data_IF_222317908304
#
_entry.id   IF_222317908304
#
_cell.length_a   1.000
_cell.length_b   1.000
_cell.length_c   1.000
_cell.angle_alpha   90.00
_cell.angle_beta   90.00
_cell.angle_gamma   90.00
#
_symmetry.space_group_name_H-M   'P 1'
#
loop_
_entity.id
_entity.type
_entity.pdbx_description
1 polymer ?
#
# COMPACT_ATOMS: atom_id res chain seq x y z
N UNK A 1 11.64 -2.97 -14.68
CA UNK A 1 11.08 -4.34 -13.86
C UNK A 1 12.28 -5.49 -14.36
N UNK A 2 11.97 -5.75 -15.49
CA UNK A 2 12.92 -7.08 -16.40
C UNK A 2 14.45 -7.12 -15.58
N UNK A 3 15.07 -6.30 -15.58
CA UNK A 3 16.50 -6.48 -15.74
C UNK A 3 16.72 -6.59 -13.95
N UNK A 4 15.92 -5.38 -13.64
CA UNK A 4 15.88 -5.96 -11.84
C UNK A 4 15.56 -6.64 -11.37
N UNK A 5 15.14 -7.72 -11.27
CA UNK A 5 14.12 -9.30 -11.66
C UNK A 5 15.45 -10.20 -12.20
N UNK A 6 15.98 -9.94 -13.07
CA UNK A 6 17.11 -10.89 -13.53
C UNK A 6 18.16 -10.70 -12.21
N UNK A 7 18.64 -9.52 -11.78
CA UNK A 7 19.91 -9.59 -11.06
C UNK A 7 19.55 -10.18 -9.97
N UNK A 8 18.32 -9.93 -9.15
CA UNK A 8 17.21 -10.45 -7.93
C UNK A 8 17.46 -11.90 -8.02
N UNK A 9 16.88 -12.83 -9.06
CA UNK A 9 17.04 -14.23 -9.57
C UNK A 9 18.39 -14.76 -9.64
N UNK A 10 19.70 -14.01 -10.41
CA UNK A 10 21.11 -13.97 -9.98
C UNK A 10 21.32 -14.15 -9.37
N UNK A 11 21.12 -12.91 -8.00
CA UNK A 11 21.86 -13.58 -6.64
C UNK A 11 21.15 -14.55 -5.36
N UNK A 12 20.08 -14.88 -6.24
CA UNK A 12 19.09 -16.25 -5.94
C UNK A 12 18.22 -15.76 -4.82
N UNK A 13 17.49 -14.68 -5.02
CA UNK A 13 16.66 -14.64 -4.25
C UNK A 13 15.02 -15.04 -4.93
N UNK A 14 14.03 -15.30 -3.94
CA UNK A 14 12.40 -15.92 -4.36
C UNK A 14 11.89 -14.76 -4.39
N UNK A 15 10.78 -14.61 -4.39
CA UNK A 15 9.54 -13.76 -4.28
C UNK A 15 9.14 -13.65 -2.79
N UNK A 16 9.27 -14.57 -2.22
CA UNK A 16 8.56 -14.61 -0.89
C UNK A 16 10.38 -14.12 -0.03
N UNK A 17 10.90 -14.05 -0.23
CA UNK A 17 12.32 -13.53 0.30
C UNK A 17 12.46 -11.76 0.02
N UNK A 18 12.12 -11.30 -0.98
CA UNK A 18 12.09 -9.97 -1.51
C UNK A 18 10.72 -9.33 -0.74
N UNK A 19 9.74 -10.11 -0.78
CA UNK A 19 8.27 -9.40 -0.49
C UNK A 19 9.23 -9.58 1.44
N UNK A 20 9.86 -10.05 2.25
CA UNK A 20 10.17 -10.14 3.69
C UNK A 20 10.85 -9.08 3.87
N UNK A 21 11.84 -8.90 3.02
CA UNK A 21 12.88 -7.80 2.89
C UNK A 21 12.12 -6.35 2.67
N UNK A 22 11.12 -5.96 1.91
CA UNK A 22 9.99 -5.42 1.97
C UNK A 22 9.47 -4.73 2.79
N UNK A 23 9.07 -5.55 4.11
CA UNK A 23 8.40 -5.35 5.07
C UNK A 23 9.23 -4.98 5.91
N UNK A 24 10.74 -5.56 6.25
CA UNK A 24 11.75 -4.87 6.95
C UNK A 24 12.07 -3.72 6.57
N UNK A 25 12.06 -2.70 5.47
CA UNK A 25 12.38 -1.41 5.12
C UNK A 25 11.00 -0.66 5.44
N UNK A 26 9.53 -1.20 4.97
CA UNK A 26 8.04 -0.81 5.87
C UNK A 26 8.80 -0.55 7.20
N UNK A 27 8.99 -1.58 7.97
CA UNK A 27 9.35 -1.46 9.60
C UNK A 27 10.35 0.04 9.78
N UNK A 28 11.41 -0.21 9.32
CA UNK A 28 12.71 0.72 9.11
C UNK A 28 12.15 2.38 9.08
N UNK A 29 11.27 2.72 7.68
CA UNK A 29 10.47 3.47 7.59
C UNK A 29 9.66 3.97 8.68
N UNK A 30 8.82 3.08 9.05
CA UNK A 30 8.12 3.11 10.16
C UNK A 30 8.64 3.80 11.83
N UNK A 31 9.98 3.12 11.44
CA UNK A 31 10.95 3.93 12.72
C UNK A 31 11.25 4.97 12.50
N UNK A 32 11.61 5.19 11.45
CA UNK A 32 12.86 6.80 11.13
C UNK A 32 11.38 7.70 11.40
N UNK A 33 9.81 7.53 10.87
CA UNK A 33 8.69 8.95 10.86
C UNK A 33 8.66 8.39 12.51
N UNK A 34 8.73 7.97 13.39
CA UNK A 34 8.10 7.78 15.13
C UNK A 34 9.78 8.74 15.53
N UNK A 35 10.75 8.15 15.40
CA UNK A 35 12.00 9.29 15.78
C UNK A 35 12.66 9.61 15.37
N UNK A 36 11.80 10.08 14.25
CA UNK A 36 12.51 11.36 13.85
C UNK A 36 13.04 13.02 14.29
N UNK A 37 11.85 13.55 15.70
CA UNK A 37 12.66 14.15 16.71
C UNK A 37 13.95 14.22 17.68
N UNK A 38 14.28 13.03 17.67
CA UNK A 38 15.62 12.74 18.09
C UNK A 38 16.59 12.85 17.23
N UNK A 39 16.54 12.43 15.77
CA UNK A 39 17.42 12.44 14.92
C UNK A 39 16.49 13.12 13.55
N UNK A 40 16.31 14.55 13.10
CA UNK A 40 16.11 15.16 12.05
C UNK A 40 16.16 14.56 10.72
N UNK A 41 17.50 14.13 10.34
CA UNK A 41 17.66 12.96 9.48
C UNK A 41 16.82 11.87 8.94
N UNK A 42 15.79 11.58 10.08
CA UNK A 42 15.24 10.30 9.96
C UNK A 42 13.85 10.71 8.83
N UNK A 43 13.81 12.22 9.11
CA UNK A 43 12.49 12.62 8.34
C UNK A 43 13.01 12.51 6.40
N UNK A 44 13.74 12.32 6.20
CA UNK A 44 14.60 11.91 4.88
C UNK A 44 14.22 10.59 4.77
N UNK A 45 15.40 9.62 5.50
CA UNK A 45 14.90 8.47 5.00
C UNK A 45 13.87 7.74 5.86
N UNK A 46 12.79 7.97 6.45
CA UNK A 46 11.78 7.54 6.15
C UNK A 46 10.74 7.41 5.22
N UNK A 47 11.11 8.02 4.10
CA UNK A 47 10.17 8.18 2.93
C UNK A 47 11.09 7.30 1.55
N UNK A 48 12.51 7.44 2.01
CA UNK A 48 13.32 6.21 0.73
C UNK A 48 12.96 5.18 1.43
N UNK A 49 12.87 4.81 2.33
CA UNK A 49 12.62 3.56 3.27
C UNK A 49 11.20 2.97 2.21
N UNK A 50 10.43 4.08 2.93
CA UNK A 50 9.12 3.77 2.34
C UNK A 50 8.91 3.04 0.75
N UNK A 51 9.47 4.35 0.07
CA UNK A 51 10.13 3.65 -1.57
C UNK A 51 10.35 2.42 -1.84
N UNK A 52 11.27 2.47 -1.26
CA UNK A 52 12.31 0.77 -1.05
C UNK A 52 11.13 -0.39 -0.87
N UNK A 53 10.51 -0.32 0.44
CA UNK A 53 9.58 -1.02 0.66
C UNK A 53 8.38 -1.33 -0.71
N UNK A 54 7.89 -0.22 -1.16
CA UNK A 54 7.19 -0.31 -2.46
C UNK A 54 7.69 -0.74 -3.58
N UNK A 55 9.26 -0.37 -3.65
CA UNK A 55 9.90 -1.33 -4.84
C UNK A 55 10.46 -2.77 -4.78
N UNK A 56 10.49 -3.28 -3.66
CA UNK A 56 10.47 -5.08 -3.26
C UNK A 56 9.27 -5.67 -3.50
N UNK A 57 7.88 -5.17 -2.90
CA UNK A 57 6.51 -5.40 -3.28
C UNK A 57 6.45 -5.19 -5.44
N UNK A 58 6.54 -4.36 -5.85
CA UNK A 58 6.96 -4.07 -7.71
C UNK A 58 7.88 -5.16 -8.15
N UNK A 59 9.08 -5.34 -7.22
CA UNK A 59 9.83 -5.87 -7.53
C UNK A 59 9.67 -7.76 -7.37
N UNK A 60 9.10 -8.34 -6.43
CA UNK A 60 8.93 -9.70 -6.23
C UNK A 60 7.94 -10.31 -6.69
N UNK A 61 6.72 -9.23 -7.52
CA UNK A 61 5.80 -8.96 -8.65
C UNK A 61 6.00 -9.51 -10.16
N UNK A 62 7.24 -8.86 -10.39
CA UNK A 62 7.38 -9.16 -11.57
C UNK A 62 8.99 -10.40 -11.53
N UNK A 63 9.08 -10.66 -10.24
CA UNK A 63 10.15 -11.76 -10.29
C UNK A 63 9.58 -13.04 -10.32
N UNK A 64 8.33 -13.32 -9.93
CA UNK A 64 7.19 -14.32 -9.90
C UNK A 64 6.80 -14.55 -11.30
N UNK A 65 6.66 -13.47 -11.75
CA UNK A 65 5.74 -13.11 -13.24
C UNK A 65 6.92 -14.05 -14.61
N UNK A 66 8.04 -13.07 -14.34
CA UNK A 66 8.88 -13.46 -15.19
C UNK A 66 10.01 -15.15 -15.01
N UNK A 67 9.86 -15.56 -14.13
CA UNK A 67 10.62 -16.67 -13.62
C UNK A 67 9.24 -17.88 -13.51
N UNK A 68 8.30 -17.74 -13.77
CA UNK A 68 6.92 -18.43 -13.79
C UNK A 68 6.71 -19.43 -12.01
N UNK A 69 7.00 -18.10 -11.12
CA UNK A 69 6.88 -18.77 -9.81
C UNK A 69 6.27 -18.27 -9.33
N UNK A 70 4.89 -17.82 -9.80
CA UNK A 70 3.45 -17.31 -9.39
C UNK A 70 2.78 -18.70 -8.45
N UNK A 71 2.62 -18.69 -7.18
CA UNK A 71 2.04 -19.72 -6.22
C UNK A 71 0.32 -18.78 -5.61
N UNK A 72 -0.29 -19.87 -5.36
CA UNK A 72 -1.61 -19.28 -4.58
C UNK A 72 -1.28 -18.79 -3.73
N UNK A 73 -0.09 -19.21 -2.65
CA UNK A 73 0.44 -18.81 -1.68
C UNK A 73 1.44 -17.90 -1.34
N UNK A 74 1.93 -17.80 -2.45
CA UNK A 74 2.63 -16.12 -2.40
C UNK A 74 1.97 -15.13 -3.03
N UNK A 75 1.17 -14.85 -3.75
CA UNK A 75 -0.01 -14.23 -4.04
C UNK A 75 -0.71 -13.62 -2.70
N UNK A 76 -1.41 -14.41 -2.06
CA UNK A 76 -1.65 -14.40 -0.57
C UNK A 76 -1.00 -14.01 0.21
N UNK A 77 0.09 -14.20 0.25
CA UNK A 77 1.07 -13.77 1.23
C UNK A 77 1.34 -12.32 0.91
N UNK A 78 2.23 -12.18 -0.56
CA UNK A 78 2.27 -10.66 -0.95
C UNK A 78 1.37 -9.23 -0.69
N UNK A 79 -0.25 -10.26 -1.00
CA UNK A 79 -1.33 -9.00 -0.25
C UNK A 79 -1.46 -9.35 1.13
N UNK A 80 -1.03 -10.29 1.85
CA UNK A 80 -1.43 -10.02 3.39
C UNK A 80 0.32 -8.71 3.51
N UNK A 81 1.01 -9.31 3.64
CA UNK A 81 2.13 -8.49 3.75
C UNK A 81 2.19 -6.49 3.42
N UNK A 82 1.72 -6.78 1.83
CA UNK A 82 0.90 -5.21 2.06
C UNK A 82 0.40 -4.42 2.49
N UNK A 83 -0.80 -4.79 3.25
CA UNK A 83 -1.55 -4.53 4.20
C UNK A 83 -1.10 -4.52 5.92
N UNK A 84 -0.10 -5.22 5.96
CA UNK A 84 0.78 -4.89 7.31
C UNK A 84 1.60 -3.92 6.62
N UNK A 85 2.55 -3.56 5.42
CA UNK A 85 3.52 -2.63 5.21
C UNK A 85 3.34 -1.52 5.52
N UNK A 86 1.78 -1.11 4.97
CA UNK A 86 0.69 0.31 4.80
C UNK A 86 0.64 0.80 6.20
N UNK A 87 0.06 -0.61 7.11
CA UNK A 87 -0.47 -0.64 8.42
C UNK A 87 0.65 0.02 9.80
N UNK A 88 1.94 -0.11 9.15
CA UNK A 88 3.54 -0.64 9.90
C UNK A 88 3.78 1.11 9.58
N UNK A 89 3.56 1.66 8.27
CA UNK A 89 4.22 3.02 8.16
C UNK A 89 3.18 4.34 8.92
N UNK A 90 2.03 4.21 8.61
CA UNK A 90 0.60 4.78 8.96
C UNK A 90 0.80 4.97 10.83
N UNK A 91 1.18 3.87 11.32
CA UNK A 91 1.49 3.40 12.61
C UNK A 91 2.72 4.19 13.14
N UNK A 92 3.70 4.13 12.38
CA UNK A 92 5.09 5.36 12.68
C UNK A 92 4.90 7.08 12.38
N UNK A 93 3.93 7.41 11.59
CA UNK A 93 3.64 8.63 11.31
C UNK A 93 2.80 9.38 12.38
N UNK A 94 2.08 8.28 12.84
CA UNK A 94 0.76 8.51 14.08
C UNK A 94 1.95 8.98 15.33
N UNK A 95 2.03 8.36 15.37
CA UNK A 95 2.95 7.72 17.09
C UNK A 95 4.26 8.87 16.85
N UNK A 96 4.71 8.97 15.44
CA UNK A 96 5.77 10.36 15.29
C UNK A 96 4.94 11.41 15.47
N UNK A 97 3.70 11.68 15.58
CA UNK A 97 3.09 12.80 15.80
C UNK A 97 3.40 13.88 14.41
N UNK A 98 3.61 13.94 13.32
CA UNK A 98 3.49 14.10 12.01
C UNK A 98 2.05 14.00 11.39
N UNK A 99 1.07 13.53 11.67
CA UNK A 99 -0.24 14.45 11.51
C UNK A 99 -1.07 14.02 12.91
N UNK A 100 -2.42 14.52 12.87
CA UNK A 100 -3.32 14.23 13.77
C UNK A 100 -4.00 12.66 13.90
N UNK A 101 -3.95 12.58 14.92
CA UNK A 101 -4.68 10.63 14.97
C UNK A 101 -5.62 10.41 14.35
N UNK A 102 -6.51 11.34 14.81
CA UNK A 102 -7.81 11.10 13.60
C UNK A 102 -7.70 10.84 12.28
N UNK A 103 -6.92 11.80 11.62
CA UNK A 103 -6.92 11.80 10.50
C UNK A 103 -6.32 10.46 9.81
N UNK A 104 -4.47 10.23 10.83
CA UNK A 104 -4.23 8.88 10.30
C UNK A 104 -4.85 7.68 10.71
N UNK A 105 -6.12 7.45 11.80
CA UNK A 105 -6.20 6.48 12.03
C UNK A 105 -7.61 5.82 10.76
N UNK A 106 -8.05 7.32 10.37
CA UNK A 106 -9.13 7.04 8.93
C UNK A 106 -8.50 6.82 7.64
N UNK A 107 -7.19 7.23 7.77
CA UNK A 107 -6.35 7.30 6.26
C UNK A 107 -5.91 5.30 6.54
N UNK A 108 -5.67 5.01 7.94
CA UNK A 108 -5.16 3.54 7.81
C UNK A 108 -6.33 2.77 7.78
N UNK A 109 -7.26 2.52 8.12
CA UNK A 109 -8.68 2.37 7.92
C UNK A 109 -9.19 2.58 6.55
N UNK A 110 -9.03 3.56 5.78
CA UNK A 110 -9.30 3.55 4.47
C UNK A 110 -8.43 2.57 3.53
N UNK A 111 -6.95 2.79 3.54
CA UNK A 111 -6.28 2.01 2.98
C UNK A 111 -6.51 0.38 2.89
N UNK A 112 -6.94 0.01 4.29
CA UNK A 112 -7.22 -0.99 4.25
C UNK A 112 -8.09 -1.84 3.44
N UNK A 113 -9.63 -0.66 3.97
CA UNK A 113 -10.59 -1.28 3.40
C UNK A 113 -11.03 -0.95 1.93
N UNK A 114 -10.40 -0.54 1.08
CA UNK A 114 -9.69 -0.45 -0.12
C UNK A 114 -9.64 -1.74 -0.74
N UNK A 115 -8.54 -2.64 0.00
CA UNK A 115 -7.79 -3.68 -0.46
C UNK A 115 -8.79 -4.35 0.24
N UNK A 116 -9.54 -4.80 0.65
CA UNK A 116 -10.54 -5.14 1.26
C UNK A 116 -11.60 -5.90 0.51
N UNK A 117 -12.46 -4.12 0.04
CA UNK A 117 -13.14 -3.95 -0.50
C UNK A 117 -13.31 -5.04 -1.98
N UNK A 118 -12.16 -4.60 -2.72
CA UNK A 118 -11.56 -5.30 -3.58
C UNK A 118 -11.77 -7.15 -3.88
N UNK A 119 -10.89 -7.39 -2.81
CA UNK A 119 -10.82 -9.17 -2.07
C UNK A 119 -12.29 -9.70 -2.74
N UNK A 120 -12.67 -8.83 -1.13
CA UNK A 120 -14.43 -9.61 -1.22
C UNK A 120 -15.05 -9.93 -2.37
N UNK A 121 -15.03 -8.24 -3.18
CA UNK A 121 -15.99 -8.62 -3.93
C UNK A 121 -15.84 -9.20 -5.44
N UNK A 122 -14.15 -9.29 -5.25
CA UNK A 122 -13.51 -11.06 -6.68
C UNK A 122 -14.55 -12.30 -5.89
N UNK A 123 -13.78 -12.51 -4.72
CA UNK A 123 -14.12 -13.16 -3.89
C UNK A 123 -16.05 -14.03 -4.65
N UNK A 124 -16.38 -12.74 -4.51
CA UNK A 124 -18.09 -13.17 -5.00
C UNK A 124 -18.25 -13.37 -6.35
N UNK A 125 -16.99 -13.02 -7.40
CA UNK A 125 -16.74 -13.15 -8.76
C UNK A 125 -17.68 -11.99 -9.75
N UNK A 126 -17.18 -10.57 -8.63
CA UNK A 126 -16.81 -9.66 -9.39
C UNK A 126 -15.76 -8.91 -9.63
N UNK A 127 -15.16 -8.54 -10.42
CA UNK A 127 -13.72 -8.19 -10.91
C UNK A 127 -13.68 -6.54 -10.69
N UNK A 128 -12.87 -5.90 -9.74
CA UNK A 128 -12.55 -4.56 -9.34
C UNK A 128 -11.09 -3.99 -9.72
N UNK A 129 -10.23 -4.93 -10.53
CA UNK A 129 -9.04 -4.30 -11.23
C UNK A 129 -9.48 -2.76 -11.83
N UNK A 130 -10.34 -2.09 -11.90
CA UNK A 130 -10.34 -0.88 -12.87
C UNK A 130 -11.03 0.11 -11.75
N UNK A 131 -11.49 0.11 -10.28
CA UNK A 131 -12.49 0.27 -9.87
C UNK A 131 -11.59 1.13 -8.92
N UNK A 132 -11.75 2.51 -8.64
CA UNK A 132 -11.17 3.10 -7.40
C UNK A 132 -9.73 3.61 -8.08
N UNK A 133 -9.90 5.00 -7.36
CA UNK A 133 -8.66 6.43 -7.69
C UNK A 133 -7.00 6.07 -6.80
N UNK A 134 -7.59 5.42 -5.54
CA UNK A 134 -6.65 5.38 -4.58
C UNK A 134 -6.09 3.89 -3.75
N UNK A 135 -5.47 3.54 -5.15
CA UNK A 135 -4.84 1.94 -5.93
C UNK A 135 -3.59 2.29 -4.41
N UNK A 136 -2.46 1.43 -4.55
CA UNK A 136 -1.65 1.40 -3.36
C UNK A 136 -0.46 1.80 -3.72
N UNK A 137 -0.12 1.95 -5.53
CA UNK A 137 0.91 2.63 -5.50
C UNK A 137 0.59 4.67 -6.15
N UNK A 138 -0.84 4.72 -5.84
CA UNK A 138 -0.87 6.16 -5.73
C UNK A 138 -0.81 6.58 -4.22
N UNK A 139 -1.35 5.46 -3.41
CA UNK A 139 -0.91 6.14 -1.89
C UNK A 139 0.11 6.05 -1.21
N UNK A 140 1.25 5.16 -1.97
CA UNK A 140 3.00 5.49 -1.74
C UNK A 140 3.47 6.87 -1.60
N UNK A 141 2.60 7.29 -3.25
CA UNK A 141 3.48 8.04 -3.89
C UNK A 141 2.93 9.32 -3.22
N UNK A 142 1.69 9.60 -2.93
CA UNK A 142 1.36 10.68 -2.14
C UNK A 142 1.95 10.92 -1.26
N UNK A 143 2.07 9.96 0.20
CA UNK A 143 2.82 9.66 1.07
C UNK A 143 4.30 10.30 1.24
N UNK A 144 4.49 9.92 -0.09
CA UNK A 144 6.31 9.43 -0.07
C UNK A 144 6.28 11.34 -0.52
N UNK A 145 5.83 12.16 -1.24
CA UNK A 145 5.62 13.64 -2.04
C UNK A 145 5.63 14.51 -0.67
N UNK A 146 4.28 14.00 0.11
CA UNK A 146 3.90 14.85 1.50
C UNK A 146 5.55 14.58 2.18
N UNK A 147 5.87 13.46 2.47
CA UNK A 147 6.94 13.41 3.57
C UNK A 147 8.44 14.20 3.35
N UNK A 148 8.75 13.92 1.94
CA UNK A 148 10.07 15.05 1.20
C UNK A 148 9.30 16.20 1.39
N UNK A 149 8.08 16.86 1.27
CA UNK A 149 7.26 18.14 1.47
C UNK A 149 7.93 18.51 2.66
N UNK A 150 7.46 17.55 3.80
CA UNK A 150 7.40 17.87 5.39
C UNK A 150 8.95 18.06 5.68
N UNK A 151 10.34 17.89 4.77
CA UNK A 151 11.45 18.38 5.25
C UNK A 151 11.52 20.02 5.23
N UNK A 152 10.76 20.18 4.40
CA UNK A 152 10.64 22.13 4.22
C UNK A 152 9.57 22.41 5.32
N UNK A 153 8.31 21.84 5.17
CA UNK A 153 6.98 22.69 5.54
C UNK A 153 5.95 21.36 6.37
N UNK A 154 6.43 21.29 7.76
CA UNK A 154 6.43 20.26 8.20
C UNK A 154 5.12 19.39 8.26
N UNK A 155 3.55 20.30 8.36
CA UNK A 155 2.88 20.07 8.36
C UNK A 155 1.98 19.38 6.99
N UNK A 156 2.86 19.29 5.60
CA UNK A 156 2.92 18.69 4.57
C UNK A 156 2.35 16.96 4.52
N UNK A 157 3.02 16.57 5.27
CA UNK A 157 2.85 15.29 6.00
C UNK A 157 1.55 14.87 6.28
N UNK A 158 0.63 15.97 7.59
CA UNK A 158 -0.48 15.92 7.92
C UNK A 158 -1.39 15.80 6.75
N UNK A 159 -1.14 16.88 6.05
CA UNK A 159 -2.20 17.20 5.02
C UNK A 159 -2.45 16.43 3.81
N UNK A 160 -1.07 15.32 3.67
CA UNK A 160 -0.97 13.85 2.59
C UNK A 160 -1.85 13.02 3.26
N UNK A 161 -1.85 12.78 4.59
CA UNK A 161 -2.79 12.22 5.78
C UNK A 161 -4.24 12.17 5.36
N UNK A 162 -4.37 13.67 5.54
CA UNK A 162 -5.71 13.92 5.50
C UNK A 162 -6.48 13.77 3.94
N UNK A 163 -5.53 13.98 3.17
CA UNK A 163 -6.13 13.54 1.69
C UNK A 163 -6.17 12.14 1.13
N UNK A 164 -5.20 11.12 1.54
CA UNK A 164 -5.02 10.14 1.79
C UNK A 164 -6.46 9.35 2.67
N UNK A 165 -6.27 9.96 3.71
CA UNK A 165 -8.35 9.59 4.55
C UNK A 165 -9.05 9.91 3.61
N UNK A 166 -9.25 11.03 2.73
CA UNK A 166 -10.29 11.47 2.24
C UNK A 166 -10.70 10.32 0.97
N UNK A 167 -9.40 9.98 -0.07
CA UNK A 167 -10.03 9.88 -1.02
C UNK A 167 -9.69 8.12 -1.02
N UNK A 168 -9.29 7.58 0.10
CA UNK A 168 -9.11 5.92 0.04
C UNK A 168 -10.63 5.27 0.49
N UNK A 169 -11.55 6.64 1.83
CA UNK A 169 -12.71 6.14 2.11
C UNK A 169 -13.69 6.28 0.93
N UNK A 170 -13.34 7.05 0.15
CA UNK A 170 -14.41 7.82 -1.16
C UNK A 170 -14.45 6.31 -1.97
N UNK A 171 -12.54 5.36 -2.08
CA UNK A 171 -12.56 4.84 -3.40
C UNK A 171 -13.30 3.52 -2.38
N UNK A 172 -13.64 3.61 -1.43
CA UNK A 172 -14.35 2.33 -0.88
C UNK A 172 -15.82 2.71 -1.29
N UNK A 173 -16.32 3.95 -0.75
CA UNK A 173 -17.70 3.74 -1.41
C UNK A 173 -17.94 3.81 -2.92
N UNK A 174 -16.80 4.43 -3.68
CA UNK A 174 -16.62 3.56 -5.17
C UNK A 174 -16.99 1.99 -5.60
N UNK A 175 -16.18 0.97 -4.92
CA UNK A 175 -16.13 -0.22 -4.90
C UNK A 175 -17.52 -0.68 -4.77
N UNK A 176 -18.10 0.02 -3.29
CA UNK A 176 -19.12 -0.84 -2.71
C UNK A 176 -20.34 -0.60 -3.84
N UNK A 177 -20.38 1.10 -4.50
CA UNK A 177 -21.45 1.47 -5.78
C UNK A 177 -21.13 0.59 -6.70
N UNK A 178 -20.32 -0.02 -7.51
CA UNK A 178 -19.95 -0.47 -8.24
C UNK A 178 -20.39 -1.90 -8.09
N UNK A 179 -19.97 -2.90 -6.68
CA UNK A 179 -20.16 -4.08 -6.70
C UNK A 179 -21.77 -4.18 -6.61
N UNK A 180 -22.43 -3.13 -6.04
CA UNK A 180 -24.35 -2.95 -5.91
C UNK A 180 -24.95 -3.21 -7.31
N UNK A 181 -23.74 -2.69 -8.07
CA UNK A 181 -24.34 -2.12 -9.47
C UNK A 181 -24.39 -3.84 -10.35
N UNK A 182 -23.41 -4.34 -10.26
CA UNK A 182 -22.90 -5.65 -10.80
C UNK A 182 -23.16 -6.61 -10.31
N UNK A 183 -23.54 -6.61 -8.73
CA UNK A 183 -24.29 -8.00 -8.75
C UNK A 183 -26.08 -8.01 -8.92
N UNK A 184 -26.52 -6.86 -8.98
CA UNK A 184 -28.00 -6.35 -9.88
C UNK A 184 -27.66 -7.34 -11.06
N UNK A 185 -26.91 -6.80 -11.56
CA UNK A 185 -26.82 -7.20 -13.14
C UNK A 185 -26.64 -8.51 -13.54
N UNK A 186 -26.06 -9.46 -12.38
CA UNK A 186 -26.03 -10.60 -12.75
C UNK A 186 -26.82 -11.73 -12.19
N UNK A 187 -27.68 -11.18 -10.85
CA UNK A 187 -29.04 -11.93 -10.32
C UNK A 187 -29.96 -11.59 -11.85
N UNK A 188 -30.11 -10.44 -12.45
CA UNK A 188 -31.09 -10.48 -13.53
C UNK A 188 -30.83 -11.61 -14.83
N UNK A 189 -29.14 -11.75 -15.20
CA UNK A 189 -29.39 -12.45 -15.99
C UNK A 189 -29.03 -14.14 -15.46
N UNK A 190 -28.86 -14.66 -14.33
CA UNK A 190 -29.12 -15.59 -14.19
C UNK A 190 -30.91 -16.20 -14.20
N UNK A 191 -32.10 -15.20 -13.57
CA UNK A 191 -33.24 -15.41 -13.70
C UNK A 191 -33.78 -15.49 -14.92
N UNK A 192 -33.35 -14.54 -15.84
CA UNK A 192 -33.73 -15.14 -17.46
C UNK A 192 -33.38 -16.08 -18.13
#
# INVERSE_FOLDING_TARGET
MTTEAKLAHGIGLTPNQVSAIGIAFAILSALAYWKWRFHPFLLIAAPLLLLVSGFCDALDGALARLYGQTTAFGVFLDSLLDRYADAIVFCGIILGGLCDPFWGLVALIGSLLVSYARARAEAEGVRMEAVGVAERAERLIILAIASFLSIAWLDALSWGVIILAVITNLTVLQRVIYFRTASKQKEKESSG
#
